data_IF_368842889410
#
_entry.id   IF_368842889410
#
_cell.length_a   1.000
_cell.length_b   1.000
_cell.length_c   1.000
_cell.angle_alpha   90.00
_cell.angle_beta   90.00
_cell.angle_gamma   90.00
#
_symmetry.space_group_name_H-M   'P 1'
#
loop_
_entity.id
_entity.type
_entity.pdbx_description
1 polymer ?
#
# COMPACT_ATOMS: atom_id res chain seq x y z
N UNK A 1 -2.53 36.02 38.79
CA UNK A 1 -2.96 35.89 36.83
C UNK A 1 -1.79 34.27 36.52
N UNK A 2 -2.95 33.07 35.85
CA UNK A 2 -2.40 32.17 35.40
C UNK A 2 -1.01 32.50 34.60
N UNK A 3 0.25 31.69 34.92
CA UNK A 3 1.11 31.86 33.83
C UNK A 3 0.82 31.59 32.09
N UNK A 4 1.45 32.32 31.47
CA UNK A 4 1.14 32.08 29.67
C UNK A 4 1.98 30.66 29.63
N UNK A 5 0.92 30.21 29.07
CA UNK A 5 1.42 28.29 28.44
C UNK A 5 2.65 28.54 27.41
N UNK A 6 3.12 27.79 27.33
CA UNK A 6 4.36 28.28 27.08
C UNK A 6 3.80 27.59 25.02
N UNK A 7 4.31 28.60 24.71
CA UNK A 7 3.82 28.18 22.70
C UNK A 7 4.33 27.26 22.09
N UNK A 8 3.87 26.72 21.93
CA UNK A 8 3.89 24.93 21.46
C UNK A 8 5.14 25.80 20.27
N UNK A 9 6.33 24.55 20.37
CA UNK A 9 7.02 24.82 19.28
C UNK A 9 6.28 24.27 17.84
N UNK A 10 6.42 25.08 16.75
CA UNK A 10 5.98 24.98 15.45
C UNK A 10 6.54 23.34 15.02
N UNK A 11 5.07 22.59 14.93
CA UNK A 11 5.68 21.03 14.42
C UNK A 11 6.26 21.06 12.78
N UNK A 12 7.26 20.47 12.80
CA UNK A 12 7.73 20.18 11.57
C UNK A 12 6.90 19.55 10.43
N UNK A 13 6.82 19.68 9.22
CA UNK A 13 5.91 18.91 8.52
C UNK A 13 5.77 17.35 8.60
N UNK A 14 5.26 16.68 8.71
CA UNK A 14 4.87 15.34 9.02
C UNK A 14 4.86 14.79 7.06
N UNK A 15 6.18 13.67 7.07
CA UNK A 15 6.65 13.60 5.65
C UNK A 15 4.71 12.67 5.56
N UNK A 16 4.93 12.73 3.92
CA UNK A 16 3.77 11.56 3.56
C UNK A 16 4.33 10.29 3.80
N UNK A 17 3.21 9.75 3.89
CA UNK A 17 3.38 8.06 3.98
C UNK A 17 3.49 7.44 2.48
N UNK A 18 3.92 6.11 2.38
CA UNK A 18 4.27 5.94 1.16
C UNK A 18 3.62 4.14 1.67
N UNK A 19 3.10 3.43 0.47
CA UNK A 19 2.43 2.30 0.68
C UNK A 19 3.32 1.82 -0.69
N UNK A 20 3.59 0.72 -0.96
CA UNK A 20 3.65 -0.10 -2.39
C UNK A 20 3.37 -1.72 -2.67
N UNK A 21 2.70 -1.75 -3.85
CA UNK A 21 2.34 -2.87 -4.43
C UNK A 21 2.88 -3.33 -5.59
N UNK A 22 3.96 -4.39 -5.45
CA UNK A 22 4.32 -5.07 -6.40
C UNK A 22 3.56 -5.98 -7.23
N UNK A 23 4.06 -5.92 -8.16
CA UNK A 23 3.44 -7.14 -9.01
C UNK A 23 3.83 -8.29 -9.26
N UNK A 24 3.27 -9.19 -9.30
CA UNK A 24 3.99 -10.56 -8.76
C UNK A 24 4.72 -11.20 -9.87
N UNK A 25 4.25 -10.84 -11.70
CA UNK A 25 4.93 -11.87 -12.79
C UNK A 25 5.58 -10.19 -13.61
N UNK A 26 5.47 -9.01 -13.28
CA UNK A 26 6.35 -8.03 -13.89
C UNK A 26 7.07 -7.14 -13.04
N UNK A 27 8.42 -6.54 -13.64
CA UNK A 27 8.80 -5.27 -12.87
C UNK A 27 8.25 -3.70 -11.97
N UNK A 28 7.14 -4.12 -12.29
CA UNK A 28 6.15 -2.89 -12.34
C UNK A 28 5.59 -3.16 -10.54
N UNK A 29 5.56 -1.72 -10.06
CA UNK A 29 5.26 -1.50 -8.70
C UNK A 29 3.58 0.11 -8.53
N UNK A 30 2.87 -0.41 -7.82
CA UNK A 30 2.35 0.89 -7.38
C UNK A 30 2.93 1.04 -6.10
N UNK A 31 2.71 3.24 -6.38
CA UNK A 31 3.21 3.61 -5.14
C UNK A 31 1.79 4.83 -4.89
N UNK A 32 1.52 4.11 -3.62
CA UNK A 32 0.18 5.04 -3.06
C UNK A 32 1.30 5.99 -2.04
N UNK A 33 1.46 7.64 -2.41
CA UNK A 33 2.10 8.57 -1.54
C UNK A 33 0.96 9.79 -0.81
N UNK A 34 0.33 9.31 0.46
CA UNK A 34 -0.61 9.94 1.38
C UNK A 34 -0.17 10.80 2.37
N UNK A 35 -0.21 12.25 1.71
CA UNK A 35 0.02 13.45 2.54
C UNK A 35 -0.18 14.84 1.55
N UNK A 36 -0.54 15.83 2.39
CA UNK A 36 -1.72 15.47 3.83
C UNK A 36 -2.34 14.64 4.11
N UNK A 37 -2.76 14.70 4.91
CA UNK A 37 -3.61 13.02 5.45
C UNK A 37 -5.14 12.59 4.44
N UNK A 38 -5.35 14.03 3.34
CA UNK A 38 -6.68 13.43 2.56
C UNK A 38 -6.42 13.61 0.98
N UNK A 39 -5.02 13.74 0.75
CA UNK A 39 -4.29 13.74 -0.33
C UNK A 39 -3.57 12.37 -0.82
N UNK A 40 -3.89 11.80 -1.90
CA UNK A 40 -2.87 10.78 -2.40
C UNK A 40 -2.90 10.96 -3.81
N UNK A 41 -1.57 10.62 -3.89
CA UNK A 41 -0.79 10.41 -5.51
C UNK A 41 -0.62 9.33 -5.48
N UNK A 42 -0.85 8.38 -6.86
CA UNK A 42 -0.58 7.00 -7.55
C UNK A 42 0.64 7.45 -8.48
N UNK A 43 1.43 6.74 -8.49
CA UNK A 43 2.65 6.85 -9.15
C UNK A 43 3.11 4.99 -9.26
N UNK A 44 3.33 5.13 -10.90
CA UNK A 44 4.09 3.90 -11.23
C UNK A 44 5.58 3.60 -11.16
N UNK A 45 6.01 2.55 -10.77
CA UNK A 45 7.12 2.72 -10.71
C UNK A 45 8.04 1.23 -11.33
N UNK A 46 8.79 1.07 -12.11
CA UNK A 46 9.74 0.13 -12.88
C UNK A 46 10.61 -0.07 -11.80
N UNK A 47 11.14 -1.33 -10.84
CA UNK A 47 11.72 -1.66 -10.15
C UNK A 47 13.16 -2.09 -10.21
N UNK A 48 13.33 -2.41 -11.71
CA UNK A 48 14.29 -3.15 -12.55
C UNK A 48 15.12 -1.47 -12.97
N UNK A 49 14.58 -0.64 -13.45
CA UNK A 49 15.12 0.07 -14.03
C UNK A 49 14.99 1.91 -13.47
N UNK A 50 14.46 1.74 -12.18
CA UNK A 50 13.88 2.23 -11.30
C UNK A 50 13.59 3.90 -11.60
N UNK A 51 12.50 3.55 -12.76
CA UNK A 51 11.96 4.60 -13.48
C UNK A 51 10.03 5.02 -12.98
N UNK A 52 10.45 5.94 -12.59
CA UNK A 52 8.84 6.87 -11.91
C UNK A 52 8.43 7.18 -12.40
N UNK A 53 6.69 6.83 -12.56
CA UNK A 53 5.72 7.82 -13.31
C UNK A 53 4.79 8.52 -12.36
N UNK A 54 4.42 9.53 -12.35
CA UNK A 54 3.84 10.22 -12.02
C UNK A 54 1.98 9.68 -12.13
N UNK A 55 1.18 9.96 -11.70
CA UNK A 55 -0.04 9.39 -11.99
C UNK A 55 -1.37 10.54 -11.53
N UNK A 56 -2.17 10.31 -11.22
CA UNK A 56 -3.45 10.95 -10.48
C UNK A 56 -3.36 11.07 -9.32
N UNK A 57 -3.36 12.06 -9.04
CA UNK A 57 -4.05 12.75 -7.60
C UNK A 57 -5.29 12.97 -7.11
N UNK A 58 -5.90 11.83 -6.00
CA UNK A 58 -6.85 11.86 -5.49
C UNK A 58 -7.35 12.16 -4.01
N UNK A 59 -8.25 13.53 -4.19
CA UNK A 59 -8.54 14.17 -2.93
C UNK A 59 -9.66 13.40 -1.71
N UNK A 60 -9.27 12.31 -0.91
CA UNK A 60 -9.87 11.60 -0.05
C UNK A 60 -8.88 10.62 0.27
N UNK A 61 -9.62 9.90 1.19
CA UNK A 61 -8.87 8.39 1.47
C UNK A 61 -8.26 7.28 0.48
N UNK A 62 -7.53 6.94 -0.06
CA UNK A 62 -7.34 5.54 -0.42
C UNK A 62 -6.59 4.23 0.85
N UNK A 63 -7.50 2.85 0.91
CA UNK A 63 -6.90 2.48 1.84
C UNK A 63 -6.31 1.18 1.47
N UNK A 64 -5.17 1.76 1.59
CA UNK A 64 -3.48 1.19 0.60
C UNK A 64 -3.44 -0.27 0.72
N UNK A 65 -4.00 -0.81 1.89
CA UNK A 65 -4.10 -2.29 2.53
C UNK A 65 -4.84 -3.09 1.86
N UNK A 66 -5.79 -2.44 1.63
CA UNK A 66 -7.21 -3.31 0.98
C UNK A 66 -7.20 -2.92 -0.65
N UNK A 67 -6.04 -3.00 -0.91
CA UNK A 67 -5.63 -2.73 -2.48
C UNK A 67 -4.72 -3.75 -3.05
N UNK A 68 -4.68 -4.11 -4.61
CA UNK A 68 -3.84 -5.30 -4.68
C UNK A 68 -3.55 -5.21 -6.64
N UNK A 69 -2.06 -5.21 -6.63
CA UNK A 69 -1.81 -5.16 -8.44
C UNK A 69 -1.96 -6.46 -8.82
N UNK A 70 -2.60 -6.95 -9.97
CA UNK A 70 -2.84 -7.57 -11.30
C UNK A 70 -1.49 -7.99 -11.14
N UNK A 71 -1.41 -9.50 -11.40
CA UNK A 71 -0.16 -10.45 -11.85
C UNK A 71 1.13 -9.07 -12.95
N UNK A 72 0.30 -8.74 -14.06
CA UNK A 72 1.38 -8.16 -14.94
C UNK A 72 1.56 -6.71 -14.46
N UNK A 73 1.01 -5.91 -13.36
CA UNK A 73 1.03 -4.93 -12.81
C UNK A 73 0.28 -3.68 -13.78
N UNK A 74 -0.97 -4.23 -14.72
CA UNK A 74 -1.66 -3.69 -15.49
C UNK A 74 -2.96 -2.86 -14.49
N UNK A 75 -3.79 -3.70 -13.93
CA UNK A 75 -4.53 -3.39 -13.17
C UNK A 75 -4.55 -2.99 -11.91
N UNK A 76 -5.36 -1.96 -11.30
CA UNK A 76 -5.01 -1.54 -9.92
C UNK A 76 -6.42 -2.13 -9.25
N UNK A 77 -6.73 -2.92 -8.01
CA UNK A 77 -7.89 -2.93 -7.53
C UNK A 77 -8.12 -1.79 -6.48
N UNK A 78 -8.72 -0.78 -5.75
CA UNK A 78 -8.50 -0.11 -4.65
C UNK A 78 -9.84 0.52 -4.32
N UNK A 79 -9.40 0.55 -2.70
CA UNK A 79 -10.51 0.56 -2.22
C UNK A 79 -10.30 2.00 -1.79
N UNK A 80 -11.56 3.21 -2.09
CA UNK A 80 -11.51 4.67 -1.71
C UNK A 80 -12.46 5.29 -0.86
N UNK A 81 -12.57 6.55 -0.45
CA UNK A 81 -13.34 7.19 0.13
C UNK A 81 -13.27 8.46 0.12
N UNK A 82 -14.37 9.10 0.00
CA UNK A 82 -14.38 10.64 -0.63
C UNK A 82 -15.40 11.43 0.59
N UNK A 83 -16.22 10.22 1.40
CA UNK A 83 -16.93 10.79 1.67
C UNK A 83 -18.48 11.43 1.14
N UNK A 84 -18.36 11.46 0.17
CA UNK A 84 -19.57 12.48 -0.74
C UNK A 84 -20.27 11.56 -1.64
N UNK A 85 -21.67 11.83 -1.85
CA UNK A 85 -22.73 11.43 -3.06
C UNK A 85 -21.62 10.92 -4.17
N UNK A 86 -22.50 9.76 -4.92
CA UNK A 86 -23.37 9.35 -4.90
C UNK A 86 -22.86 8.60 -3.70
N UNK A 87 -21.19 7.56 -3.58
CA UNK A 87 -20.69 6.36 -3.39
C UNK A 87 -20.43 6.46 -1.75
N UNK A 88 -19.94 7.35 -1.39
CA UNK A 88 -19.24 7.85 -0.06
C UNK A 88 -17.28 6.93 -0.38
N UNK A 89 -17.85 5.81 -0.27
CA UNK A 89 -16.75 4.53 -0.51
C UNK A 89 -17.25 3.93 -1.61
N UNK A 90 -16.09 3.22 -1.88
CA UNK A 90 -15.95 2.36 -3.24
C UNK A 90 -14.82 1.28 -3.59
N UNK A 91 -15.26 0.23 -4.17
CA UNK A 91 -14.07 -0.25 -4.49
C UNK A 91 -14.00 -0.23 -6.29
N UNK A 92 -12.74 0.24 -6.76
CA UNK A 92 -12.97 0.40 -7.98
C UNK A 92 -11.43 -0.34 -8.94
N UNK A 93 -12.01 -0.68 -9.43
CA UNK A 93 -10.46 -1.32 -10.99
C UNK A 93 -10.15 0.19 -11.85
N UNK A 94 -8.97 0.40 -12.03
CA UNK A 94 -8.12 1.03 -12.39
C UNK A 94 -6.84 0.68 -13.38
N UNK A 95 -6.36 1.63 -14.24
CA UNK A 95 -4.73 1.32 -14.61
C UNK A 95 -4.31 2.38 -14.24
N UNK A 96 -3.09 1.68 -13.69
CA UNK A 96 -2.10 2.60 -12.89
C UNK A 96 -1.05 2.95 -14.24
N UNK A 97 -0.53 4.16 -13.63
CA UNK A 97 -1.08 5.19 -12.23
C UNK A 97 -2.18 5.78 -12.64
N UNK A 98 -3.00 5.43 -12.71
CA UNK A 98 -4.47 6.58 -12.68
C UNK A 98 -5.54 5.88 -11.81
N UNK A 99 -6.27 6.44 -11.26
CA UNK A 99 -7.06 5.97 -10.42
C UNK A 99 -8.72 6.49 -10.97
N UNK A 100 -8.86 6.24 -12.20
CA UNK A 100 -10.04 6.26 -13.24
C UNK A 100 -10.60 4.79 -13.69
N UNK A 101 -11.51 4.93 -13.05
CA UNK A 101 -12.56 3.60 -12.96
C UNK A 101 -12.71 2.72 -14.16
N UNK A 102 -11.95 1.71 -14.38
CA UNK A 102 -12.68 0.85 -15.41
C UNK A 102 -14.02 -0.40 -14.85
N UNK A 103 -13.90 -0.38 -13.46
CA UNK A 103 -15.29 -1.24 -12.58
C UNK A 103 -15.16 -0.29 -11.93
N UNK A 104 -16.33 -0.44 -10.51
CA UNK A 104 -16.63 0.51 -9.71
C UNK A 104 -17.47 -0.51 -8.89
N UNK A 105 -17.74 -0.92 -7.90
CA UNK A 105 -18.27 -1.34 -6.77
C UNK A 105 -18.83 -0.88 -5.36
N UNK A 106 -20.00 0.59 -5.59
CA UNK A 106 -20.84 1.01 -4.36
C UNK A 106 -20.38 0.13 -2.97
N UNK A 107 -19.91 0.94 -1.88
CA UNK A 107 -19.94 0.43 -0.65
C UNK A 107 -20.44 1.00 0.24
N UNK A 108 -20.51 2.45 0.21
CA UNK A 108 -21.19 3.55 1.43
C UNK A 108 -20.42 3.01 2.78
N UNK A 109 -19.78 2.31 3.41
CA UNK A 109 -19.11 2.27 4.20
C UNK A 109 -17.51 1.46 4.44
N UNK A 110 -17.18 1.84 5.88
CA UNK A 110 -15.59 1.34 5.60
C UNK A 110 -15.63 -0.08 6.28
N UNK A 111 -16.29 -1.01 6.53
CA UNK A 111 -16.36 -2.55 6.58
C UNK A 111 -16.29 -3.22 5.48
N UNK A 112 -15.07 -4.07 5.23
CA UNK A 112 -14.98 -4.48 4.08
C UNK A 112 -14.53 -3.41 3.29
N UNK A 113 -14.77 -4.35 1.55
CA UNK A 113 -14.35 -3.23 0.50
C UNK A 113 -12.45 -3.66 0.31
N UNK A 114 -12.65 -3.35 -1.11
CA UNK A 114 -11.11 -3.64 -1.64
C UNK A 114 -11.06 -5.41 -2.47
N UNK A 115 -10.40 -5.95 -2.92
CA UNK A 115 -10.34 -7.01 -3.48
C UNK A 115 -8.65 -7.70 -3.56
N UNK A 116 -8.42 -8.64 -4.41
CA UNK A 116 -7.25 -9.02 -4.65
C UNK A 116 -7.46 -9.43 -6.17
N UNK A 117 -6.53 -9.46 -6.73
CA UNK A 117 -6.40 -10.35 -7.81
C UNK A 117 -5.37 -11.82 -7.92
N UNK A 118 -6.83 -13.05 -8.44
CA UNK A 118 -6.15 -13.92 -8.63
C UNK A 118 -5.41 -14.43 -9.27
N UNK A 119 -5.70 -13.46 -10.86
CA UNK A 119 -4.71 -13.48 -11.91
C UNK A 119 -5.25 -12.42 -12.82
N UNK A 120 -4.74 -11.86 -13.06
CA UNK A 120 -5.22 -10.95 -14.50
C UNK A 120 -6.57 -10.82 -14.70
N UNK A 121 -7.20 -11.91 -14.72
CA UNK A 121 -8.84 -11.42 -15.09
C UNK A 121 -9.60 -12.22 -14.47
N UNK A 122 -9.12 -12.48 -13.12
CA UNK A 122 -9.83 -12.78 -11.97
C UNK A 122 -9.81 -11.82 -11.01
N UNK A 123 -11.32 -11.14 -10.41
CA UNK A 123 -10.59 -10.32 -9.35
C UNK A 123 -11.10 -11.20 -8.21
N UNK A 124 -11.00 -11.31 -6.91
CA UNK A 124 -11.66 -11.58 -5.50
C UNK A 124 -12.22 -10.25 -4.93
N UNK A 125 -13.06 -10.00 -5.03
CA UNK A 125 -13.85 -8.74 -4.31
C UNK A 125 -14.35 -9.06 -2.87
N UNK A 126 -13.67 -8.76 -1.79
CA UNK A 126 -14.04 -8.25 -0.43
C UNK A 126 -15.54 -7.49 -0.32
N UNK A 127 -16.61 -7.63 -1.25
CA UNK A 127 -17.72 -7.35 -1.00
C UNK A 127 -18.79 -8.23 -0.51
N UNK A 128 -19.23 -8.33 1.17
CA UNK A 128 -20.74 -9.20 0.99
C UNK A 128 -21.70 -9.47 -0.40
N UNK A 129 -21.76 -10.31 -0.42
CA UNK A 129 -22.59 -11.27 -1.80
C UNK A 129 -23.54 -10.19 -1.94
N UNK A 130 -24.43 -9.26 -1.32
CA UNK A 130 -25.64 -7.95 -1.47
C UNK A 130 -24.69 -7.04 -1.58
N UNK A 131 -23.45 -6.86 -1.66
CA UNK A 131 -22.88 -5.79 -2.78
C UNK A 131 -21.50 -5.86 -3.59
N UNK A 132 -22.20 -7.08 -3.87
CA UNK A 132 -21.36 -7.07 -5.70
C UNK A 132 -21.48 -6.64 -6.89
N UNK A 133 -22.67 -6.03 -6.79
CA UNK A 133 -23.20 -4.93 -8.54
C UNK A 133 -22.04 -4.09 -8.33
N UNK A 134 -22.08 -3.96 -9.66
CA UNK A 134 -21.34 -2.55 -10.15
C UNK A 134 -22.82 -1.47 -10.17
N UNK A 135 -21.99 -0.04 -10.31
CA UNK A 135 -22.35 1.11 -10.18
C UNK A 135 -22.86 0.42 -11.60
N UNK A 136 -24.16 1.87 -11.95
CA UNK A 136 -25.03 1.01 -13.33
C UNK A 136 -24.28 1.94 -14.50
N UNK A 137 -23.18 2.69 -14.55
CA UNK A 137 -22.58 2.97 -15.60
C UNK A 137 -21.27 1.93 -15.67
N UNK A 138 -21.07 0.64 -14.99
CA UNK A 138 -19.74 -0.16 -15.52
C UNK A 138 -20.69 -1.51 -15.58
N UNK A 139 -19.63 -1.52 -16.81
CA UNK A 139 -20.09 -3.25 -17.24
C UNK A 139 -18.40 -3.71 -16.81
N UNK A 140 -18.04 -5.15 -16.51
CA UNK A 140 -17.21 -6.01 -17.05
C UNK A 140 -16.75 -6.38 -18.56
N UNK A 141 -16.03 -6.53 -19.01
CA UNK A 141 -15.88 -7.45 -20.21
C UNK A 141 -16.19 -8.69 -19.97
N UNK A 142 -16.33 -9.48 -21.11
CA UNK A 142 -17.08 -10.96 -20.47
C UNK A 142 -15.63 -12.04 -20.39
N UNK A 143 -14.62 -11.54 -20.89
CA UNK A 143 -13.01 -12.32 -20.02
C UNK A 143 -12.58 -12.06 -18.24
N UNK A 144 -13.44 -10.69 -18.02
CA UNK A 144 -13.13 -10.42 -16.85
C UNK A 144 -13.86 -11.24 -15.71
N UNK A 145 -13.50 -11.96 -14.94
CA UNK A 145 -14.08 -12.51 -13.60
C UNK A 145 -14.11 -12.30 -12.24
N UNK A 146 -15.55 -12.21 -11.56
CA UNK A 146 -15.83 -11.64 -10.67
C UNK A 146 -15.85 -12.78 -9.68
N UNK A 147 -15.52 -12.81 -8.43
CA UNK A 147 -15.28 -13.97 -7.62
C UNK A 147 -15.52 -13.24 -6.29
N UNK A 148 -16.44 -13.75 -5.08
CA UNK A 148 -16.25 -13.26 -3.58
C UNK A 148 -14.57 -13.61 -3.19
N UNK A 149 -13.55 -12.73 -2.29
CA UNK A 149 -12.62 -12.56 -2.13
C UNK A 149 -12.42 -14.22 -0.60
N UNK A 150 -13.59 -14.31 0.02
CA UNK A 150 -13.73 -15.85 0.93
C UNK A 150 -15.83 -15.70 0.91
N UNK A 151 -16.11 -16.73 1.38
CA UNK A 151 -17.50 -16.94 1.65
C UNK A 151 -17.59 -15.77 2.78
N UNK A 152 -18.64 -15.20 2.87
CA UNK A 152 -18.78 -14.36 3.99
C UNK A 152 -18.00 -13.11 4.01
N UNK A 153 -17.43 -12.60 2.58
CA UNK A 153 -16.69 -11.03 2.82
C UNK A 153 -17.41 -9.83 2.84
N UNK A 154 -16.79 -8.95 3.06
CA UNK A 154 -17.53 -7.81 2.98
C UNK A 154 -17.93 -7.52 4.59
N UNK A 155 -17.06 -8.44 5.54
CA UNK A 155 -17.00 -8.08 6.79
C UNK A 155 -15.42 -7.67 7.44
N UNK A 156 -15.23 -6.69 8.64
CA UNK A 156 -13.70 -6.39 9.05
C UNK A 156 -13.30 -4.83 8.78
N UNK A 157 -11.87 -4.90 8.87
CA UNK A 157 -11.45 -3.61 8.28
C UNK A 157 -10.46 -3.88 6.95
N UNK A 158 -8.82 -4.09 7.48
CA UNK A 158 -8.59 -4.34 6.88
C UNK A 158 -7.91 -6.08 6.30
N UNK A 159 -8.61 -6.69 7.38
CA UNK A 159 -8.61 -8.41 7.01
C UNK A 159 -9.85 -8.68 5.97
N UNK A 160 -10.05 -10.07 5.62
CA UNK A 160 -8.78 -11.01 5.16
C UNK A 160 -7.95 -9.96 4.14
N UNK A 161 -7.62 -9.26 3.66
CA UNK A 161 -7.07 -8.80 2.38
C UNK A 161 -5.77 -8.81 2.65
N UNK A 162 -5.37 -8.30 3.91
CA UNK A 162 -4.06 -8.00 3.94
C UNK A 162 -3.00 -9.52 4.46
N UNK A 163 -4.03 -9.88 5.16
CA UNK A 163 -3.15 -11.24 5.32
C UNK A 163 -2.95 -11.92 4.51
N UNK A 164 -4.02 -12.10 3.59
CA UNK A 164 -3.79 -12.84 1.79
C UNK A 164 -3.09 -12.64 1.12
N UNK A 165 -3.19 -11.26 0.91
CA UNK A 165 -1.65 -10.97 0.54
C UNK A 165 -0.31 -11.25 0.81
N UNK A 166 -0.78 -10.75 1.53
CA UNK A 166 1.42 -10.91 2.24
C UNK A 166 1.19 -12.39 2.04
N UNK A 167 0.71 -13.68 2.92
CA UNK A 167 1.21 -15.10 2.40
C UNK A 167 1.20 -15.42 0.59
N UNK A 168 0.35 -14.80 0.02
CA UNK A 168 0.49 -14.94 -1.08
C UNK A 168 1.27 -14.59 -1.86
N UNK A 169 2.23 -13.70 -1.32
CA UNK A 169 3.34 -12.42 -1.48
C UNK A 169 4.65 -13.51 -1.04
N UNK A 170 4.65 -14.53 -0.38
CA UNK A 170 5.99 -15.14 0.25
C UNK A 170 6.23 -14.53 1.84
N UNK A 171 5.32 -14.30 2.26
CA UNK A 171 5.05 -13.31 3.35
C UNK A 171 4.76 -14.31 4.69
N UNK A 172 5.49 -14.65 5.59
CA UNK A 172 5.25 -16.60 6.72
C UNK A 172 4.76 -15.11 8.34
N UNK A 173 4.10 -15.69 8.68
CA UNK A 173 3.63 -15.73 9.59
C UNK A 173 4.49 -16.21 10.97
N UNK A 174 5.50 -15.24 11.33
CA UNK A 174 6.45 -16.06 12.69
C UNK A 174 5.61 -16.18 13.98
N UNK A 175 5.31 -14.96 14.32
CA UNK A 175 4.25 -14.38 15.54
C UNK A 175 3.39 -13.48 15.09
N UNK A 176 2.07 -14.13 15.84
CA UNK A 176 0.48 -13.44 15.48
C UNK A 176 0.43 -12.24 16.53
N UNK A 177 1.55 -11.73 17.29
CA UNK A 177 1.75 -10.67 18.43
C UNK A 177 0.61 -11.07 19.65
N UNK A 178 0.26 -10.10 20.23
CA UNK A 178 -0.83 -9.97 21.70
C UNK A 178 -1.06 -8.91 21.30
N UNK A 179 -2.30 -8.41 21.26
CA UNK A 179 -2.68 -6.99 21.42
C UNK A 179 -3.38 -6.69 22.63
N UNK A 180 -3.23 -5.38 23.06
CA UNK A 180 -3.45 -4.68 23.88
C UNK A 180 -3.68 -3.25 24.02
N UNK A 181 -4.81 -3.12 24.45
CA UNK A 181 -5.45 -1.75 24.09
C UNK A 181 -5.04 -1.12 25.09
N UNK A 182 -4.82 0.46 24.80
CA UNK A 182 -4.34 1.13 25.73
C UNK A 182 -5.36 2.44 26.36
N UNK A 183 -5.22 3.32 27.55
CA UNK A 183 -6.26 4.33 27.73
C UNK A 183 -6.25 5.34 26.78
N UNK A 184 -7.38 5.72 26.58
CA UNK A 184 -7.89 6.85 25.54
C UNK A 184 -6.87 8.10 25.80
N UNK A 185 -6.07 8.27 24.91
CA UNK A 185 -4.97 9.66 24.40
C UNK A 185 -3.90 9.21 24.70
N UNK A 186 -3.36 7.69 25.04
CA UNK A 186 -2.06 7.61 24.52
C UNK A 186 -1.11 7.68 23.50
N UNK A 187 -0.11 7.22 23.01
CA UNK A 187 0.85 7.60 22.14
C UNK A 187 0.25 6.82 21.13
N UNK A 188 -0.27 5.21 21.28
CA UNK A 188 -0.17 4.26 20.57
C UNK A 188 -1.73 3.99 21.13
N UNK A 189 -2.88 4.15 20.28
CA UNK A 189 -4.52 3.22 20.93
C UNK A 189 -4.44 1.41 21.01
N UNK A 190 -3.68 0.94 20.20
CA UNK A 190 -3.51 -0.34 20.44
C UNK A 190 -1.65 -0.42 20.43
N UNK A 191 -1.16 -1.39 21.39
CA UNK A 191 -0.45 -1.67 21.55
C UNK A 191 -0.33 -3.38 21.18
N UNK A 192 1.37 -3.74 20.70
CA UNK A 192 1.91 -5.19 20.77
C UNK A 192 2.38 -5.31 21.38
N UNK A 193 2.90 -5.47 22.53
CA UNK A 193 3.59 -6.09 24.05
C UNK A 193 4.23 -7.02 23.72
N UNK A 194 3.61 -8.43 22.66
CA UNK A 194 4.54 -9.14 21.90
C UNK A 194 4.28 -8.39 20.25
N UNK A 195 4.95 -8.13 19.76
CA UNK A 195 4.93 -7.50 18.04
C UNK A 195 4.24 -8.91 17.51
N UNK A 196 3.56 -8.61 16.55
CA UNK A 196 3.47 -8.97 15.32
C UNK A 196 4.55 -9.28 14.33
N UNK A 197 5.14 -10.58 13.73
CA UNK A 197 6.39 -10.64 13.26
C UNK A 197 6.14 -11.69 11.71
N UNK A 198 6.37 -10.57 10.88
CA UNK A 198 6.66 -11.68 9.28
C UNK A 198 7.68 -11.34 8.99
N UNK A 199 8.18 -12.39 8.26
CA UNK A 199 9.06 -12.81 7.68
C UNK A 199 9.10 -12.55 6.13
N UNK A 200 10.37 -12.51 5.09
CA UNK A 200 10.46 -13.11 3.71
C UNK A 200 11.46 -13.33 3.61
N UNK A 201 11.61 -14.13 3.23
CA UNK A 201 13.26 -14.78 3.21
C UNK A 201 13.42 -15.02 1.53
N UNK A 202 15.08 -14.97 1.27
CA UNK A 202 15.21 -14.75 -0.20
C UNK A 202 16.70 -15.27 0.05
N UNK A 203 16.96 -16.65 -0.12
CA UNK A 203 18.62 -17.00 -0.03
C UNK A 203 18.66 -17.49 1.55
N UNK A 204 19.98 -16.95 2.17
CA UNK A 204 20.74 -16.61 3.28
C UNK A 204 20.00 -15.53 4.59
N UNK A 205 19.18 -14.22 3.68
CA UNK A 205 18.75 -13.60 4.42
C UNK A 205 17.04 -13.13 3.83
N UNK A 206 16.35 -12.75 5.26
CA UNK A 206 14.91 -12.45 5.03
C UNK A 206 14.40 -10.84 5.11
N UNK A 207 13.80 -10.17 4.97
CA UNK A 207 13.16 -9.24 5.50
C UNK A 207 12.27 -9.35 6.79
N UNK A 208 12.50 -8.84 7.87
CA UNK A 208 11.56 -8.76 8.82
C UNK A 208 10.78 -7.75 9.28
N UNK A 209 9.59 -7.88 9.14
CA UNK A 209 8.89 -6.83 9.76
C UNK A 209 7.92 -6.76 10.61
N UNK A 210 7.88 -6.06 12.18
CA UNK A 210 7.48 -6.09 13.23
C UNK A 210 6.31 -5.21 13.42
N UNK A 211 5.38 -5.47 13.34
CA UNK A 211 3.98 -4.66 14.02
C UNK A 211 4.18 -4.14 15.65
N UNK A 212 4.39 -2.95 15.51
CA UNK A 212 4.67 -2.60 17.33
C UNK A 212 3.48 -2.16 17.76
N UNK A 213 2.23 -1.45 17.06
CA UNK A 213 1.39 -0.80 17.16
C UNK A 213 0.22 -0.53 16.47
N UNK A 214 -1.21 -0.02 16.83
CA UNK A 214 -2.11 0.59 15.99
C UNK A 214 -2.27 1.63 16.41
N UNK A 215 -2.70 2.80 15.60
CA UNK A 215 -3.43 4.43 15.44
C UNK A 215 -2.23 4.84 16.44
N UNK A 216 -1.29 5.56 15.97
CA UNK A 216 0.15 6.55 16.58
C UNK A 216 -0.87 7.91 16.77
N UNK A 217 -1.22 8.29 17.61
CA UNK A 217 -1.45 10.12 17.53
C UNK A 217 -0.52 10.48 16.85
N UNK A 218 -1.32 11.42 16.05
CA UNK A 218 -1.16 12.58 14.80
C UNK A 218 0.15 11.37 13.68
N UNK A 219 0.31 9.99 13.74
CA UNK A 219 1.05 9.57 13.64
C UNK A 219 0.36 8.46 12.60
N UNK A 220 1.30 7.45 12.35
CA UNK A 220 0.66 6.21 11.22
C UNK A 220 -0.18 5.23 11.53
N UNK A 221 -0.61 4.77 10.89
CA UNK A 221 -2.17 3.92 11.41
C UNK A 221 -1.65 2.55 11.89
N UNK A 222 -0.27 1.89 11.15
CA UNK A 222 0.36 1.43 11.29
C UNK A 222 1.67 1.16 11.93
N UNK A 223 2.05 1.48 13.19
CA UNK A 223 3.62 1.16 13.42
C UNK A 223 4.47 0.18 13.36
N UNK A 224 5.29 0.17 12.21
CA UNK A 224 6.01 -1.02 11.44
C UNK A 224 7.30 -0.41 11.72
N UNK A 225 8.23 -1.58 11.97
CA UNK A 225 9.67 -1.21 11.96
C UNK A 225 10.05 -2.61 10.64
N UNK A 226 11.30 -2.56 9.96
CA UNK A 226 11.73 -3.36 9.54
C UNK A 226 13.45 -3.37 9.95
N UNK A 227 13.65 -5.00 9.57
CA UNK A 227 15.05 -5.21 9.46
C UNK A 227 15.14 -6.28 8.55
N UNK A 228 16.52 -6.59 8.01
CA UNK A 228 17.23 -7.60 7.49
C UNK A 228 18.28 -8.18 8.43
N UNK A 229 17.75 -9.61 8.44
CA UNK A 229 18.00 -10.83 9.45
C UNK A 229 18.74 -12.09 8.67
N UNK A 230 19.50 -12.52 8.71
CA UNK A 230 20.79 -14.18 8.40
C UNK A 230 19.23 -14.73 8.63
N UNK A 231 20.44 -15.91 8.35
CA UNK A 231 19.48 -17.40 8.52
C UNK A 231 19.02 -17.54 9.86
N UNK A 232 19.88 -17.19 10.22
CA UNK A 232 19.67 -17.80 12.44
C UNK A 232 18.79 -16.94 12.94
N UNK A 233 17.72 -15.71 12.26
CA UNK A 233 16.83 -14.80 12.56
C UNK A 233 17.68 -13.75 13.36
N UNK A 234 19.26 -13.44 13.26
CA UNK A 234 20.05 -12.29 13.65
C UNK A 234 20.07 -10.98 12.50
N UNK A 235 19.99 -9.93 13.45
CA UNK A 235 19.21 -8.67 12.67
C UNK A 235 20.95 -8.30 12.05
N UNK A 236 20.75 -8.35 11.05
CA UNK A 236 21.88 -7.99 10.50
C UNK A 236 22.15 -6.36 9.80
N UNK A 237 20.86 -5.56 9.52
CA UNK A 237 20.74 -4.65 9.22
C UNK A 237 19.17 -4.03 9.95
N UNK A 238 19.22 -3.15 10.25
CA UNK A 238 18.26 -2.34 11.27
C UNK A 238 17.54 -1.29 10.46
N UNK A 239 16.45 -1.57 9.57
CA UNK A 239 15.86 -0.18 8.49
C UNK A 239 15.22 1.27 9.43
N UNK A 240 14.62 0.20 10.78
CA UNK A 240 13.72 0.56 11.85
C UNK A 240 12.28 1.16 11.35
N UNK A 241 11.74 2.40 11.92
CA UNK A 241 10.58 2.74 11.96
C UNK A 241 10.26 3.23 9.74
N UNK A 242 9.47 2.25 9.39
CA UNK A 242 9.44 2.47 8.15
C UNK A 242 7.84 2.46 7.51
N UNK A 243 7.54 2.93 6.47
CA UNK A 243 5.92 2.81 5.71
C UNK A 243 5.95 1.28 5.25
N UNK A 244 7.13 0.77 4.26
CA UNK A 244 6.89 -0.13 3.96
C UNK A 244 8.02 -1.12 3.58
N UNK A 245 8.30 -2.17 3.51
CA UNK A 245 9.89 -3.07 2.76
C UNK A 245 9.23 -4.21 1.66
N UNK A 246 10.13 -5.15 1.15
CA UNK A 246 9.95 -5.84 0.47
C UNK A 246 11.17 -6.04 -0.57
N UNK A 247 11.31 -7.29 -0.89
CA UNK A 247 12.22 -7.50 -2.37
C UNK A 247 11.92 -7.09 -3.44
N UNK A 248 12.94 -6.64 -4.43
CA UNK A 248 12.84 -6.69 -5.83
C UNK A 248 13.02 -7.49 -6.10
N UNK A 249 12.18 -7.54 -7.56
CA UNK A 249 12.75 -9.09 -8.71
C UNK A 249 14.45 -9.77 -9.17
N UNK A 250 15.33 -8.45 -8.25
CA UNK A 250 16.78 -8.44 -8.96
C UNK A 250 17.30 -9.06 -7.25
N UNK A 251 16.74 -8.58 -6.42
CA UNK A 251 17.37 -9.73 -5.12
C UNK A 251 17.33 -8.05 -4.15
N UNK A 252 17.37 -6.90 -4.60
CA UNK A 252 17.95 -6.02 -3.52
C UNK A 252 16.69 -5.81 -2.91
N UNK A 253 16.79 -4.75 -1.48
CA UNK A 253 15.62 -4.74 -0.38
C UNK A 253 15.03 -3.59 -0.97
N UNK A 254 13.78 -3.07 -1.22
CA UNK A 254 13.59 -2.13 -1.64
C UNK A 254 12.18 -1.42 0.22
N UNK A 255 13.34 -0.01 0.43
CA UNK A 255 12.56 0.44 1.73
C UNK A 255 12.23 1.76 1.33
N UNK A 256 10.42 2.23 2.17
CA UNK A 256 9.41 3.15 2.02
C UNK A 256 10.17 4.11 2.97
N UNK A 257 10.42 5.07 3.64
CA UNK A 257 10.58 5.46 5.50
C UNK A 257 10.49 6.93 5.04
N UNK A 258 10.22 7.73 5.91
CA UNK A 258 10.12 9.57 5.97
C UNK A 258 9.63 10.17 4.02
N UNK A 259 8.91 9.60 3.72
CA UNK A 259 8.55 10.05 1.95
C UNK A 259 9.06 9.83 1.37
N UNK A 260 10.49 9.07 1.29
CA UNK A 260 11.24 8.96 0.26
C UNK A 260 11.52 7.06 -0.07
N UNK A 261 12.36 6.51 -0.79
CA UNK A 261 11.96 5.44 -1.60
C UNK A 261 13.74 5.31 -1.78
N UNK A 262 14.40 4.17 -1.19
CA UNK A 262 15.67 3.59 -1.48
C UNK A 262 15.61 2.41 -1.84
N UNK A 263 16.92 1.84 -2.44
CA UNK A 263 17.24 0.22 -2.71
C UNK A 263 18.50 0.08 -1.96
N UNK A 264 18.63 -1.09 -0.98
CA UNK A 264 19.40 -1.71 -0.57
C UNK A 264 20.34 -2.88 -1.22
N UNK A 265 21.22 -2.80 -2.14
CA UNK A 265 22.36 -4.10 -2.79
C UNK A 265 22.26 -4.86 -1.54
N UNK A 266 21.94 -6.30 -1.69
CA UNK A 266 22.61 -7.52 -1.38
C UNK A 266 23.51 -8.24 -1.90
N UNK A 267 24.70 -8.37 -1.01
CA UNK A 267 25.87 -9.09 -1.65
C UNK A 267 25.55 -10.25 -1.23
N UNK A 268 25.71 -11.34 -2.28
CA UNK A 268 25.50 -12.89 -1.20
C UNK A 268 27.13 -13.20 -0.75
N UNK A 269 27.64 -12.65 -0.40
CA UNK A 269 28.72 -13.28 0.66
C UNK A 269 28.94 -12.14 1.21
N UNK A 270 29.22 -10.28 1.43
CA UNK A 270 28.91 -9.41 2.34
C UNK A 270 27.61 -8.89 3.18
N UNK A 271 26.53 -9.67 2.65
CA UNK A 271 25.45 -8.84 3.38
C UNK A 271 25.28 -8.15 2.97
N UNK A 272 23.96 -6.97 3.62
CA UNK A 272 23.29 -5.78 2.68
C UNK A 272 24.55 -4.48 2.52
N UNK A 273 24.26 -3.90 1.79
CA UNK A 273 25.03 -2.34 1.34
C UNK A 273 24.56 -1.29 2.16
N UNK A 274 25.02 -0.01 1.49
CA UNK A 274 24.31 1.33 2.17
C UNK A 274 23.09 1.22 1.63
N UNK A 275 22.14 2.04 2.26
CA UNK A 275 20.93 2.51 1.59
C UNK A 275 20.55 3.72 0.57
N UNK A 276 20.73 3.36 -0.83
CA UNK A 276 20.99 4.81 -1.91
C UNK A 276 19.27 5.01 -2.07
N UNK A 277 19.01 6.02 -1.72
CA UNK A 277 18.03 6.86 -2.10
C UNK A 277 17.72 6.58 -3.92
N UNK A 278 16.18 6.35 -3.81
CA UNK A 278 15.41 6.57 -5.56
C UNK A 278 15.25 7.31 -5.68
N UNK A 279 13.95 8.50 -4.85
CA UNK A 279 13.09 9.17 -5.29
C UNK A 279 12.54 9.88 -3.58
N UNK A 280 12.65 11.20 -3.58
CA UNK A 280 11.97 12.06 -2.62
C UNK A 280 10.75 12.40 -2.84
N UNK A 281 9.78 12.22 -2.36
CA UNK A 281 8.30 12.23 -2.58
C UNK A 281 8.06 13.47 -1.67
N UNK A 282 8.66 14.26 -0.64
CA UNK A 282 8.08 15.28 0.57
C UNK A 282 7.33 16.47 -0.41
N UNK A 283 7.90 16.99 -0.85
CA UNK A 283 7.47 18.18 -1.72
C UNK A 283 6.64 18.30 -2.71
N UNK A 284 6.25 17.07 -3.20
CA UNK A 284 4.99 16.95 -3.96
C UNK A 284 3.65 18.18 -3.21
N UNK A 285 3.03 18.89 -4.20
CA UNK A 285 1.52 19.31 -4.00
C UNK A 285 0.50 18.82 -5.07
N UNK A 286 -0.51 19.00 -4.43
CA UNK A 286 -2.05 18.35 -5.25
C UNK A 286 -1.67 19.25 -6.42
N UNK A 287 -1.84 18.36 -7.72
CA UNK A 287 -2.31 19.15 -9.08
C UNK A 287 -3.13 18.07 -9.77
N UNK A 288 -3.74 18.65 -10.46
CA UNK A 288 -4.80 17.79 -11.09
C UNK A 288 -4.41 17.32 -12.33
N UNK A 289 -4.40 15.93 -12.33
CA UNK A 289 -4.03 15.06 -13.38
C UNK A 289 -5.29 14.28 -14.34
N UNK A 290 -5.33 14.81 -15.57
CA UNK A 290 -6.57 13.59 -16.26
C UNK A 290 -6.12 12.56 -16.55
N UNK A 291 -6.33 11.89 -16.56
CA UNK A 291 -6.33 10.12 -17.32
C UNK A 291 -6.09 10.62 -18.88
N UNK A 292 -5.16 9.59 -19.25
CA UNK A 292 -5.48 10.00 -20.77
C UNK A 292 -5.99 8.43 -21.33
N UNK A 293 -6.20 8.71 -22.40
CA UNK A 293 -7.48 7.84 -23.17
C UNK A 293 -7.23 6.32 -22.93
N UNK A 294 -6.03 5.79 -22.84
CA UNK A 294 -5.77 4.52 -22.56
C UNK A 294 -5.64 3.86 -21.57
N UNK A 295 -6.00 5.32 -20.13
CA UNK A 295 -5.48 4.61 -18.74
C UNK A 295 -8.03 4.45 -18.77
N UNK A 296 -8.47 4.91 -19.62
CA UNK A 296 -10.35 4.75 -19.58
C UNK A 296 -10.58 3.62 -20.39
N UNK A 297 -9.75 2.66 -21.30
CA UNK A 297 -10.06 1.12 -21.30
C UNK A 297 -9.56 0.07 -20.69
N UNK A 298 -10.35 -0.42 -20.88
CA UNK A 298 -9.68 -2.44 -19.95
C UNK A 298 -8.66 -3.01 -20.83
N UNK A 299 -8.57 -2.43 -22.46
CA UNK A 299 -7.50 -3.22 -23.08
C UNK A 299 -6.57 -1.62 -23.50
N UNK A 300 -5.17 -2.08 -24.13
CA UNK A 300 -4.34 -1.25 -24.61
C UNK A 300 -2.83 -0.94 -23.92
N UNK A 301 -1.63 -0.79 -24.49
CA UNK A 301 -0.57 -0.55 -24.00
C UNK A 301 -0.74 1.05 -23.64
N UNK A 302 -0.54 1.27 -22.17
CA UNK A 302 -0.09 2.38 -22.01
C UNK A 302 0.85 3.20 -22.17
N UNK A 303 0.63 4.04 -23.35
CA UNK A 303 1.83 5.00 -24.31
C UNK A 303 2.69 5.35 -23.42
N UNK A 304 4.13 4.87 -22.72
CA UNK A 304 4.67 5.84 -21.93
C UNK A 304 5.31 7.36 -22.19
N UNK A 305 4.23 8.58 -21.85
CA UNK A 305 4.43 9.87 -22.19
C UNK A 305 4.50 10.44 -20.30
N UNK A 306 6.15 11.00 -20.60
CA UNK A 306 7.24 11.47 -19.80
C UNK A 306 7.59 10.69 -18.60
N UNK A 307 8.65 10.12 -19.14
CA UNK A 307 9.95 9.71 -18.45
C UNK A 307 10.74 11.12 -17.60
N UNK A 308 11.04 11.18 -16.09
CA UNK A 308 11.77 12.05 -15.48
C UNK A 308 12.87 10.97 -14.76
N UNK A 309 14.08 11.19 -15.07
CA UNK A 309 15.50 10.45 -14.59
C UNK A 309 15.30 11.02 -13.28
#
# INVERSE_FOLDING_TARGET
>A
MPDPQPKKKPKSPTPPRLYVILARESPMAVIFRRGPSKQVLTLSWDTVRHEFRFGQWFKGRIYERRCDLSPSGEKLIYFAANQKKPYYTWTAVSRPPFLTALALWPKGDAWGGGGLFKNDRTILLNHSAYQTKLADEFQLPTYIVQEQLIPGAGGGEDEPILQTRLKRDGWQLEQPGTVQENKFGSELWLQYPMNQVWTKARGKWAIEMRVLGLKERDGAWYVIEHNIVDANGEVVLTLGRSDWADWSQTGEVLLATQGRLFRIVINPKSGPGEPEELINLCDLKFQEVAPPSEAMQWEGKCKAETRIR
#
